data_IF_823077517707
#
_entry.id   IF_823077517707
#
_cell.length_a   1.000
_cell.length_b   1.000
_cell.length_c   1.000
_cell.angle_alpha   90.00
_cell.angle_beta   90.00
_cell.angle_gamma   90.00
#
_symmetry.space_group_name_H-M   'P 1'
#
loop_
_entity.id
_entity.type
_entity.pdbx_description
1 polymer ?
#
# COMPACT_ATOMS: atom_id res chain seq x y z
N UNK A 1 13.03 -16.85 -22.90
CA UNK A 1 14.32 -16.28 -22.91
C UNK A 1 13.75 -15.11 -24.60
N UNK A 2 13.10 -15.85 -25.30
CA UNK A 2 12.98 -15.08 -26.62
C UNK A 2 11.99 -13.36 -26.51
N UNK A 3 10.46 -13.81 -25.84
CA UNK A 3 9.89 -12.29 -25.81
C UNK A 3 10.88 -11.17 -24.57
N UNK A 4 11.38 -11.80 -23.73
CA UNK A 4 12.54 -11.06 -22.70
C UNK A 4 13.46 -9.71 -23.84
N UNK A 5 14.06 -10.68 -24.75
CA UNK A 5 14.39 -10.37 -25.34
C UNK A 5 14.02 -8.78 -26.60
N UNK A 6 12.85 -9.66 -26.89
CA UNK A 6 11.98 -8.37 -27.95
C UNK A 6 11.64 -7.42 -27.11
N UNK A 7 11.08 -7.36 -25.91
CA UNK A 7 10.58 -6.89 -25.07
C UNK A 7 12.24 -5.60 -24.93
N UNK A 8 13.27 -6.04 -24.41
CA UNK A 8 14.42 -4.94 -24.61
C UNK A 8 14.58 -4.38 -26.07
N UNK A 9 14.71 -4.53 -26.76
CA UNK A 9 14.91 -3.99 -28.37
C UNK A 9 13.46 -2.55 -28.07
N UNK A 10 12.52 -3.46 -27.95
CA UNK A 10 11.40 -2.21 -27.62
C UNK A 10 11.75 -1.08 -26.99
N UNK A 11 11.51 -1.43 -25.37
CA UNK A 11 12.25 -0.73 -24.69
C UNK A 11 13.72 0.04 -24.71
N UNK A 12 14.45 -0.11 -25.35
CA UNK A 12 15.62 0.47 -26.09
C UNK A 12 15.28 1.62 -27.10
N UNK A 13 14.47 0.79 -28.02
CA UNK A 13 14.11 1.73 -29.13
C UNK A 13 13.23 3.16 -29.20
N UNK A 14 11.86 2.76 -27.66
CA UNK A 14 11.52 3.93 -27.39
C UNK A 14 11.70 5.01 -25.87
N UNK A 15 12.94 4.45 -25.71
CA UNK A 15 13.77 4.98 -24.60
C UNK A 15 12.74 4.79 -23.45
N UNK A 16 12.41 3.50 -23.16
CA UNK A 16 11.64 3.87 -21.97
C UNK A 16 12.24 3.44 -20.78
N UNK A 17 11.83 4.65 -19.47
CA UNK A 17 12.69 4.62 -18.20
C UNK A 17 12.42 3.84 -17.03
N UNK A 18 10.49 3.43 -17.45
CA UNK A 18 9.86 2.23 -16.26
C UNK A 18 9.78 1.31 -17.24
N UNK A 19 9.57 -0.14 -16.73
CA UNK A 19 8.69 -1.07 -17.23
C UNK A 19 7.76 -1.43 -15.92
N UNK A 20 6.56 -1.68 -16.60
CA UNK A 20 5.65 -2.07 -15.50
C UNK A 20 5.05 -3.77 -15.66
N UNK A 21 5.13 -4.30 -14.82
CA UNK A 21 4.92 -5.66 -14.57
C UNK A 21 3.37 -6.23 -14.00
N UNK A 22 2.48 -6.58 -14.58
CA UNK A 22 1.22 -7.42 -13.78
C UNK A 22 1.54 -8.34 -13.27
N UNK A 23 2.66 -8.78 -12.89
CA UNK A 23 2.56 -9.86 -11.86
C UNK A 23 3.66 -9.70 -10.80
N UNK A 24 3.89 -10.22 -9.25
CA UNK A 24 4.54 -10.30 -8.60
C UNK A 24 5.91 -10.80 -8.87
N UNK A 25 7.14 -10.56 -8.65
CA UNK A 25 8.72 -10.86 -9.38
C UNK A 25 9.25 -11.45 -8.20
N UNK A 26 10.06 -12.01 -8.22
CA UNK A 26 11.08 -12.58 -7.25
C UNK A 26 12.26 -11.64 -7.23
N UNK A 27 13.33 -10.88 -6.16
CA UNK A 27 14.14 -10.50 -6.37
C UNK A 27 15.17 -10.54 -7.90
N UNK A 28 15.20 -11.77 -7.78
CA UNK A 28 16.05 -12.32 -8.57
C UNK A 28 15.62 -12.04 -9.99
N UNK A 29 13.94 -12.18 -10.12
CA UNK A 29 13.58 -12.00 -11.56
C UNK A 29 13.55 -10.83 -12.11
N UNK A 30 13.46 -9.31 -10.92
CA UNK A 30 13.34 -8.44 -11.16
C UNK A 30 15.05 -7.73 -12.10
N UNK A 31 16.16 -8.17 -10.90
CA UNK A 31 17.09 -7.98 -11.28
C UNK A 31 17.49 -8.11 -12.82
N UNK A 32 17.46 -9.62 -12.95
CA UNK A 32 17.27 -9.88 -14.30
C UNK A 32 16.75 -9.06 -15.30
N UNK A 33 15.73 -9.17 -15.36
CA UNK A 33 14.75 -7.47 -16.55
C UNK A 33 15.54 -6.45 -16.24
N UNK A 34 15.95 -5.88 -15.22
CA UNK A 34 16.41 -4.20 -15.26
C UNK A 34 17.79 -4.91 -15.51
N UNK A 35 18.66 -5.61 -15.40
CA UNK A 35 20.08 -5.86 -16.55
C UNK A 35 19.63 -6.43 -17.84
N UNK A 36 18.55 -6.59 -18.14
CA UNK A 36 18.19 -7.13 -19.93
C UNK A 36 17.39 -5.49 -20.36
N UNK A 37 16.60 -4.98 -19.57
CA UNK A 37 16.44 -4.16 -20.05
C UNK A 37 16.64 -2.35 -20.10
N UNK A 38 17.60 -2.36 -18.95
CA UNK A 38 18.41 -1.23 -18.57
C UNK A 38 17.63 -0.27 -18.31
N UNK A 39 16.27 -0.52 -17.79
CA UNK A 39 15.45 0.59 -17.21
C UNK A 39 14.58 0.06 -15.49
N UNK A 40 14.42 0.78 -15.13
CA UNK A 40 13.70 0.55 -13.67
C UNK A 40 12.48 -0.32 -13.89
N UNK A 41 12.41 -1.59 -13.11
CA UNK A 41 11.18 -2.53 -13.35
C UNK A 41 10.75 -2.86 -12.26
N UNK A 42 8.91 -2.44 -11.86
CA UNK A 42 8.33 -2.36 -11.22
C UNK A 42 7.27 -3.50 -11.03
N UNK A 43 7.05 -4.21 -10.42
CA UNK A 43 6.72 -5.15 -10.52
C UNK A 43 5.13 -4.86 -9.83
N UNK A 44 3.79 -6.12 -9.90
CA UNK A 44 2.20 -5.77 -9.44
C UNK A 44 2.50 -5.13 -7.66
N UNK A 45 3.29 -5.52 -7.05
CA UNK A 45 3.67 -5.12 -5.11
C UNK A 45 4.19 -3.77 -5.49
N UNK A 46 5.37 -3.73 -6.04
CA UNK A 46 5.97 -2.43 -5.51
C UNK A 46 4.87 -1.11 -6.45
N UNK A 47 4.32 -1.84 -7.38
CA UNK A 47 3.62 -0.33 -8.00
C UNK A 47 2.19 0.26 -6.63
N UNK A 48 1.92 -1.70 -5.95
CA UNK A 48 0.26 -0.66 -5.17
C UNK A 48 1.05 -0.34 -4.15
N UNK A 49 2.02 -0.26 -3.51
CA UNK A 49 3.16 0.33 -2.63
C UNK A 49 3.04 2.03 -2.93
N UNK A 50 3.41 1.88 -4.06
CA UNK A 50 4.03 3.74 -4.18
C UNK A 50 2.47 4.33 -4.74
N UNK A 51 1.49 3.49 -5.29
CA UNK A 51 -0.11 4.11 -5.15
C UNK A 51 -0.35 4.26 -3.85
N UNK A 52 -0.06 3.56 -3.20
CA UNK A 52 -0.59 3.81 -1.26
C UNK A 52 -0.19 4.81 -0.50
N UNK A 53 1.43 5.03 -0.97
CA UNK A 53 2.44 6.14 -0.35
C UNK A 53 1.57 7.21 -1.00
N UNK A 54 1.42 7.19 -1.81
CA UNK A 54 0.81 8.77 -2.16
C UNK A 54 -0.45 9.30 -1.21
N UNK A 55 -1.54 8.03 -1.08
CA UNK A 55 -2.71 8.14 -1.00
C UNK A 55 -2.92 8.28 0.92
N UNK A 56 -2.05 7.36 1.32
CA UNK A 56 -1.50 7.48 2.83
C UNK A 56 -2.05 8.95 3.50
N UNK A 57 -3.05 9.57 4.14
CA UNK A 57 -3.15 10.70 4.81
C UNK A 57 -3.32 10.50 6.18
N UNK A 58 -3.63 9.87 6.11
CA UNK A 58 -3.22 9.80 8.25
C UNK A 58 -1.74 8.85 8.62
N UNK A 59 -1.55 9.31 10.02
CA UNK A 59 -0.05 8.99 10.53
C UNK A 59 -0.43 7.58 10.91
N UNK A 60 -0.96 6.84 10.88
CA UNK A 60 -1.60 5.53 10.72
C UNK A 60 -1.20 4.81 9.02
N UNK A 61 -2.03 5.05 8.36
CA UNK A 61 -1.46 4.84 7.33
C UNK A 61 -0.42 5.37 6.36
N UNK A 62 0.34 6.05 7.11
CA UNK A 62 1.91 6.57 6.37
C UNK A 62 2.75 6.03 7.00
N UNK A 63 2.43 5.39 8.27
CA UNK A 63 3.47 4.27 9.01
C UNK A 63 3.63 2.62 8.44
N UNK A 64 2.20 2.59 8.33
CA UNK A 64 1.94 1.33 7.63
C UNK A 64 2.15 1.13 5.92
N UNK A 65 2.36 2.07 5.58
CA UNK A 65 2.97 2.46 3.99
C UNK A 65 4.44 2.14 4.42
N UNK A 66 5.02 3.45 5.05
CA UNK A 66 6.49 2.91 5.34
C UNK A 66 6.80 1.58 5.54
N UNK A 67 6.52 1.28 6.51
CA UNK A 67 6.73 0.00 7.21
C UNK A 67 6.92 -1.37 5.77
N UNK A 68 5.46 -1.40 5.08
CA UNK A 68 5.74 -2.19 3.82
C UNK A 68 6.45 -1.54 2.90
N UNK A 69 7.01 -0.72 2.26
CA UNK A 69 7.82 -0.40 1.44
C UNK A 69 9.77 -0.64 2.23
N UNK A 70 9.53 -0.68 3.23
CA UNK A 70 10.60 -0.87 4.07
C UNK A 70 10.85 -2.49 3.66
N UNK A 71 9.68 -3.18 4.05
CA UNK A 71 9.74 -4.82 4.43
C UNK A 71 10.18 -5.03 2.84
N UNK A 72 9.69 -4.78 1.68
CA UNK A 72 9.72 -5.17 0.27
C UNK A 72 11.06 -4.84 0.17
N UNK A 73 11.60 -3.20 0.35
CA UNK A 73 12.93 -3.32 -0.12
C UNK A 73 14.11 -4.03 0.19
N UNK A 74 13.87 -4.44 1.66
CA UNK A 74 14.85 -5.30 2.70
C UNK A 74 14.83 -6.21 1.49
N UNK A 75 13.83 -7.05 0.94
CA UNK A 75 14.41 -8.32 0.63
C UNK A 75 14.93 -8.15 -0.61
N UNK A 76 14.86 -7.15 -1.57
CA UNK A 76 15.65 -6.97 -2.89
C UNK A 76 16.90 -5.89 -2.96
N UNK A 77 17.65 -5.23 -1.45
CA UNK A 77 18.78 -4.53 -1.56
C UNK A 77 20.06 -5.19 -1.45
N UNK A 78 19.80 -6.54 -1.78
CA UNK A 78 20.95 -7.53 -1.71
C UNK A 78 21.96 -7.50 -3.40
N UNK A 79 21.47 -6.91 -4.19
CA UNK A 79 21.55 -7.65 -5.55
C UNK A 79 21.62 -6.00 -6.38
N UNK A 80 20.78 -4.96 -6.90
CA UNK A 80 21.40 -4.33 -6.90
C UNK A 80 22.51 -3.30 -7.43
N UNK A 81 23.16 -3.41 -6.38
CA UNK A 81 25.08 -2.84 -6.33
C UNK A 81 26.27 -3.56 -6.67
N UNK A 82 25.69 -4.41 -7.72
CA UNK A 82 26.50 -5.24 -8.37
C UNK A 82 27.38 -4.60 -9.65
N UNK A 83 27.12 -2.58 -9.57
CA UNK A 83 28.17 -2.05 -10.16
C UNK A 83 28.93 -1.41 -9.88
N UNK A 84 28.85 -0.90 -8.34
CA UNK A 84 29.80 0.09 -7.78
C UNK A 84 31.04 -0.73 -7.43
N UNK A 85 31.19 -2.48 -7.45
CA UNK A 85 32.43 -3.15 -7.13
C UNK A 85 33.36 -2.92 -8.23
N UNK A 86 32.68 -3.25 -9.22
CA UNK A 86 33.66 -3.04 -10.55
C UNK A 86 34.17 -1.73 -10.71
N UNK A 87 34.15 -0.52 -10.01
CA UNK A 87 34.68 0.56 -10.30
C UNK A 87 35.67 0.63 -9.13
N UNK A 88 36.07 0.20 -8.08
CA UNK A 88 36.93 -0.38 -7.11
C UNK A 88 38.16 -1.13 -7.29
N UNK A 89 38.63 -1.07 -8.28
CA UNK A 89 39.44 -1.89 -9.06
C UNK A 89 40.58 -2.63 -8.02
N UNK A 90 40.91 -3.68 -8.14
CA UNK A 90 41.46 -4.37 -6.72
C UNK A 90 42.88 -3.58 -5.93
N UNK A 91 42.45 -3.20 -4.93
CA UNK A 91 44.03 -2.43 -4.19
C UNK A 91 43.53 -3.20 -2.34
N UNK A 92 44.42 -4.85 -2.24
CA UNK A 92 44.92 -4.26 -0.89
C UNK A 92 43.73 -5.02 0.07
N UNK A 93 44.17 -6.53 0.71
CA UNK A 93 43.86 -6.67 2.09
C UNK A 93 43.79 -5.84 3.22
N UNK A 94 42.90 -5.14 4.10
CA UNK A 94 42.73 -5.05 5.19
C UNK A 94 41.25 -5.40 5.69
N UNK A 95 41.21 -6.49 6.55
CA UNK A 95 41.57 -6.26 7.73
C UNK A 95 41.59 -5.43 9.05
N UNK A 96 40.11 -5.63 8.98
CA UNK A 96 39.38 -4.69 10.33
C UNK A 96 37.41 -5.07 10.28
N UNK A 97 37.11 -4.60 11.36
CA UNK A 97 35.70 -5.13 11.31
C UNK A 97 34.48 -4.63 10.23
N UNK A 98 34.34 -5.63 8.90
CA UNK A 98 33.61 -7.28 9.11
C UNK A 98 32.53 -7.00 8.50
N UNK A 99 31.61 -6.11 8.60
CA UNK A 99 30.29 -5.70 7.97
C UNK A 99 30.59 -5.24 7.00
N UNK A 100 29.45 -5.94 5.70
CA UNK A 100 29.67 -5.60 4.26
C UNK A 100 28.88 -4.47 4.53
N UNK A 101 29.20 -3.74 3.38
CA UNK A 101 28.08 -2.21 3.03
C UNK A 101 26.81 -2.74 3.06
N UNK A 102 26.24 -4.01 2.50
CA UNK A 102 25.12 -4.82 2.14
C UNK A 102 24.34 -5.14 3.54
N UNK A 103 25.46 -5.53 4.30
CA UNK A 103 24.98 -6.16 5.99
C UNK A 103 24.19 -4.61 6.66
N UNK A 104 25.42 -3.69 6.61
CA UNK A 104 25.05 -2.11 7.23
C UNK A 104 23.63 -1.54 6.75
N UNK A 105 23.71 -1.83 5.55
CA UNK A 105 22.43 -1.32 4.55
C UNK A 105 20.60 -1.89 5.47
N UNK A 106 21.13 -3.33 5.43
CA UNK A 106 20.13 -4.19 5.82
C UNK A 106 19.89 -3.76 7.17
N UNK A 107 20.61 -4.02 8.25
CA UNK A 107 20.87 -2.98 9.44
C UNK A 107 19.86 -2.30 9.75
N UNK A 108 20.54 -1.21 8.57
CA UNK A 108 19.58 0.75 9.22
C UNK A 108 17.98 0.08 8.40
N UNK A 109 17.63 -0.78 7.24
CA UNK A 109 16.76 -0.76 7.26
C UNK A 109 15.38 -1.59 8.31
N UNK A 110 16.48 -2.72 8.62
CA UNK A 110 16.06 -3.37 10.08
C UNK A 110 15.42 -2.53 11.65
N UNK A 111 16.92 -1.81 11.44
CA UNK A 111 16.31 -0.89 13.10
C UNK A 111 15.29 0.51 12.33
N UNK A 112 15.14 0.84 11.19
CA UNK A 112 14.04 1.82 10.73
C UNK A 112 12.59 0.56 10.92
N UNK A 113 12.42 -0.90 10.41
CA UNK A 113 11.73 -0.95 10.46
C UNK A 113 10.74 -1.65 12.01
N UNK A 114 12.05 -1.96 12.95
CA UNK A 114 11.39 -1.73 14.66
C UNK A 114 11.01 -0.27 14.97
N UNK A 115 11.74 0.42 14.66
CA UNK A 115 11.38 1.92 15.04
C UNK A 115 9.72 2.13 14.15
N UNK A 116 9.46 2.12 13.36
CA UNK A 116 7.89 2.21 12.47
C UNK A 116 7.02 1.08 13.14
N UNK A 117 7.53 -0.05 13.83
CA UNK A 117 6.75 -0.90 14.33
C UNK A 117 6.29 -0.54 15.53
N UNK A 118 7.11 0.00 16.56
CA UNK A 118 6.75 0.78 17.82
C UNK A 118 5.71 2.09 17.89
N UNK A 119 6.46 2.77 16.84
CA UNK A 119 5.17 3.82 16.82
C UNK A 119 3.89 3.34 16.23
N UNK A 120 3.69 2.52 15.52
CA UNK A 120 2.52 1.98 14.83
C UNK A 120 1.64 0.96 15.72
N UNK A 121 2.24 0.94 16.63
CA UNK A 121 1.64 0.08 18.37
C UNK A 121 1.21 1.47 19.16
N UNK A 122 1.78 2.27 19.27
CA UNK A 122 1.46 3.78 19.89
C UNK A 122 0.50 3.91 19.51
N UNK A 123 0.44 4.59 17.87
CA UNK A 123 -0.89 4.67 17.30
C UNK A 123 -2.49 3.82 17.30
N UNK A 124 -1.71 2.77 17.43
CA UNK A 124 -3.08 1.78 17.65
C UNK A 124 -3.67 1.97 19.17
N UNK A 125 -2.79 1.54 19.84
CA UNK A 125 -3.12 2.01 21.19
C UNK A 125 -4.20 3.37 21.43
N UNK A 126 -3.33 4.73 20.75
CA UNK A 126 -4.34 5.72 21.10
C UNK A 126 -5.37 5.79 20.38
N UNK A 127 -5.72 5.10 19.23
CA UNK A 127 -6.75 4.84 18.04
C UNK A 127 -7.66 3.90 18.86
N UNK A 128 -7.81 2.71 19.74
CA UNK A 128 -8.29 1.80 20.58
C UNK A 128 -8.98 2.55 21.52
N UNK A 129 -8.13 3.41 22.34
CA UNK A 129 -8.87 4.43 23.34
C UNK A 129 -10.25 5.36 22.93
N UNK A 130 -9.96 5.98 21.73
CA UNK A 130 -10.78 6.94 21.03
C UNK A 130 -11.75 5.86 20.79
N UNK A 131 -11.76 4.70 20.14
CA UNK A 131 -12.99 3.79 20.07
C UNK A 131 -13.52 3.34 21.43
N UNK A 132 -13.36 3.60 22.51
CA UNK A 132 -14.23 3.09 23.73
C UNK A 132 -14.94 4.41 23.91
N UNK A 133 -14.43 5.38 23.59
CA UNK A 133 -15.23 6.42 23.88
C UNK A 133 -16.10 6.62 22.64
N UNK A 134 -15.94 6.76 21.35
CA UNK A 134 -17.20 6.39 20.63
C UNK A 134 -18.00 4.95 20.89
N UNK A 135 -17.91 3.73 21.47
CA UNK A 135 -18.83 2.98 21.86
C UNK A 135 -20.34 3.91 23.26
N UNK A 136 -19.80 4.74 23.54
CA UNK A 136 -20.38 5.39 24.18
C UNK A 136 -21.58 6.30 23.25
N UNK A 137 -21.63 6.73 22.20
CA UNK A 137 -22.73 7.83 21.19
C UNK A 137 -23.37 7.40 20.47
N UNK A 138 -24.14 7.57 20.70
CA UNK A 138 -25.73 6.27 20.10
C UNK A 138 -26.14 6.37 18.98
N UNK A 139 -25.26 6.83 18.26
CA UNK A 139 -25.45 6.70 16.47
C UNK A 139 -25.07 5.73 15.88
N UNK A 140 -26.18 4.51 14.88
CA UNK A 140 -25.40 3.58 14.08
C UNK A 140 -24.58 3.85 13.40
N UNK A 141 -23.48 2.94 12.80
CA UNK A 141 -22.46 3.01 12.28
C UNK A 141 -22.84 1.97 11.12
N UNK A 142 -22.80 2.53 10.02
CA UNK A 142 -23.11 2.27 8.61
C UNK A 142 -21.81 2.03 7.34
N UNK A 143 -20.79 0.65 7.37
CA UNK A 143 -19.60 0.99 6.72
C UNK A 143 -19.91 0.29 4.79
N UNK A 144 -19.75 0.97 4.01
CA UNK A 144 -19.70 0.70 2.52
C UNK A 144 -18.22 -0.12 2.38
N UNK A 145 -18.70 -1.41 1.77
CA UNK A 145 -17.52 -2.53 1.72
C UNK A 145 -17.71 -2.76 -0.17
N UNK A 146 -16.62 -3.04 -0.61
CA UNK A 146 -16.86 -3.92 -1.77
C UNK A 146 -15.51 -3.73 -2.82
N UNK A 147 -15.69 -4.20 -3.76
CA UNK A 147 -14.09 -3.92 -4.65
C UNK A 147 -14.04 -2.69 -4.98
N UNK A 148 -12.45 -2.10 -5.14
CA UNK A 148 -12.18 -0.95 -5.68
C UNK A 148 -12.86 -0.53 -7.19
N UNK A 149 -12.97 0.92 -7.65
CA UNK A 149 -13.74 1.53 -8.47
C UNK A 149 -15.49 0.76 -8.51
N UNK A 150 -16.27 -0.22 -7.49
CA UNK A 150 -17.05 -0.13 -7.09
C UNK A 150 -18.59 1.23 -6.99
N UNK A 151 -17.46 2.16 -7.02
CA UNK A 151 -18.48 3.41 -6.78
C UNK A 151 -18.79 3.10 -5.38
N UNK A 152 -17.85 3.27 -4.24
CA UNK A 152 -18.47 3.72 -2.78
C UNK A 152 -18.20 4.69 -2.55
N UNK A 153 -16.98 5.54 -2.65
CA UNK A 153 -16.86 7.02 -3.17
C UNK A 153 -17.39 7.96 -3.34
N UNK A 154 -18.37 7.49 -4.36
CA UNK A 154 -19.42 7.82 -5.24
C UNK A 154 -20.47 7.76 -4.73
N UNK A 155 -20.76 7.22 -4.07
CA UNK A 155 -22.12 6.70 -3.20
C UNK A 155 -21.88 6.96 -1.54
N UNK A 156 -20.87 7.27 -0.97
CA UNK A 156 -20.39 8.14 -0.04
C UNK A 156 -20.57 9.81 -0.24
N UNK A 157 -19.84 10.25 -1.23
CA UNK A 157 -20.16 11.55 -1.47
C UNK A 157 -21.39 12.06 -1.32
N UNK A 158 -22.46 11.27 -2.72
CA UNK A 158 -23.49 12.02 -2.59
C UNK A 158 -25.08 11.56 -1.65
N UNK A 159 -24.10 10.63 -0.30
CA UNK A 159 -25.22 10.50 0.31
C UNK A 159 -24.41 11.79 1.56
N UNK A 160 -23.32 12.44 1.85
CA UNK A 160 -22.84 12.73 3.10
C UNK A 160 -22.71 14.52 2.14
N UNK A 161 -22.59 14.89 1.10
CA UNK A 161 -22.68 15.81 0.45
C UNK A 161 -21.05 16.56 0.31
N UNK A 162 -20.71 15.46 0.89
CA UNK A 162 -18.99 15.25 1.32
C UNK A 162 -18.08 15.33 -0.54
N UNK A 163 -16.75 16.24 -0.43
CA UNK A 163 -16.14 16.12 -1.71
C UNK A 163 -15.00 15.06 -1.42
N UNK A 164 -15.20 13.71 -0.93
CA UNK A 164 -14.19 12.82 -0.88
C UNK A 164 -13.98 12.66 -2.48
N UNK A 165 -12.31 12.52 -2.38
CA UNK A 165 -11.83 12.25 -4.16
C UNK A 165 -12.55 10.89 -4.41
N UNK A 166 -13.26 11.14 -5.30
CA UNK A 166 -13.73 9.67 -6.28
C UNK A 166 -13.39 9.85 -7.56
N UNK A 167 -12.26 9.29 -7.97
CA UNK A 167 -11.77 8.74 -9.49
C UNK A 167 -11.60 7.42 -9.64
N UNK A 168 -11.79 7.23 -11.04
CA UNK A 168 -11.33 6.09 -11.56
C UNK A 168 -10.39 5.14 -11.43
N UNK A 169 -9.64 4.89 -10.49
CA UNK A 169 -8.37 4.60 -9.51
C UNK A 169 -8.00 3.55 -8.93
N UNK A 170 -7.19 2.68 -8.68
CA UNK A 170 -7.80 1.58 -7.95
C UNK A 170 -6.98 2.90 -6.87
N UNK A 171 -7.65 1.70 -5.86
CA UNK A 171 -7.55 2.50 -4.12
C UNK A 171 -7.66 4.23 -3.91
N UNK A 172 -8.44 4.81 -4.44
CA UNK A 172 -9.16 5.89 -4.00
C UNK A 172 -9.49 6.37 -2.73
N UNK A 173 -9.86 5.76 -1.94
CA UNK A 173 -9.28 5.76 -0.29
C UNK A 173 -8.90 4.93 0.31
N UNK A 174 -7.51 5.04 1.08
CA UNK A 174 -7.03 4.07 1.64
C UNK A 174 -7.09 4.50 3.12
N UNK A 175 -7.69 5.21 3.84
CA UNK A 175 -8.27 5.66 5.31
C UNK A 175 -9.41 5.67 5.38
N UNK A 176 -10.23 5.10 6.52
CA UNK A 176 -11.34 5.22 6.25
C UNK A 176 -11.97 6.20 6.67
N UNK A 177 -13.10 6.73 5.72
CA UNK A 177 -13.49 8.33 5.97
C UNK A 177 -15.29 8.06 6.70
N UNK A 178 -15.28 9.14 8.06
CA UNK A 178 -16.15 8.71 8.70
C UNK A 178 -17.31 10.19 8.75
N UNK A 179 -18.13 9.64 7.75
CA UNK A 179 -18.91 11.20 8.46
C UNK A 179 -20.86 10.90 8.91
N UNK A 180 -20.90 11.97 9.59
CA UNK A 180 -22.71 11.92 10.26
C UNK A 180 -23.57 12.29 8.97
N UNK A 181 -24.65 11.76 8.73
CA UNK A 181 -25.71 11.73 7.96
C UNK A 181 -26.71 11.92 8.29
N UNK A 182 -27.72 12.77 8.42
CA UNK A 182 -29.08 12.86 8.28
C UNK A 182 -30.02 12.01 7.52
N UNK A 183 -30.58 10.72 7.89
CA UNK A 183 -31.61 10.49 7.10
C UNK A 183 -32.95 10.60 6.98
N UNK A 184 -33.57 10.95 6.23
CA UNK A 184 -34.66 11.89 6.10
C UNK A 184 -35.70 10.37 7.08
N UNK A 185 -36.53 10.92 7.64
CA UNK A 185 -37.79 10.22 8.39
C UNK A 185 -37.32 9.35 9.32
N UNK A 186 -37.35 9.78 10.50
CA UNK A 186 -37.77 9.35 11.69
C UNK A 186 -36.13 8.28 12.79
N UNK A 187 -35.08 8.13 11.58
CA UNK A 187 -34.14 7.40 11.91
C UNK A 187 -32.60 7.73 12.26
N UNK A 188 -32.65 9.15 12.99
CA UNK A 188 -32.04 10.10 13.54
C UNK A 188 -30.35 10.01 13.15
N UNK A 189 -29.58 10.62 12.76
CA UNK A 189 -28.24 10.91 12.37
C UNK A 189 -27.54 9.28 12.73
N UNK A 190 -26.93 9.11 11.35
CA UNK A 190 -26.07 7.74 11.29
C UNK A 190 -25.10 7.97 10.81
N UNK A 191 -23.60 7.27 11.08
CA UNK A 191 -22.28 7.65 10.74
C UNK A 191 -22.45 6.69 9.46
N UNK A 192 -21.88 7.36 8.14
CA UNK A 192 -21.53 6.58 7.16
C UNK A 192 -19.79 6.53 7.42
N UNK A 193 -19.37 5.27 6.97
CA UNK A 193 -18.04 4.87 6.70
C UNK A 193 -17.50 4.55 5.71
N UNK A 194 -16.44 5.17 4.74
CA UNK A 194 -15.92 4.53 3.56
C UNK A 194 -15.04 4.26 3.68
N UNK A 195 -15.10 2.74 3.67
CA UNK A 195 -13.47 1.48 3.58
C UNK A 195 -13.03 1.60 2.63
N UNK A 196 -11.59 0.87 2.62
CA UNK A 196 -10.54 0.61 1.45
C UNK A 196 -11.34 -0.34 0.29
N UNK A 197 -11.41 -0.07 -0.77
CA UNK A 197 -11.75 -1.36 -1.64
C UNK A 197 -10.78 -2.41 -1.69
N UNK A 198 -11.61 -3.55 -1.70
CA UNK A 198 -11.07 -4.71 -2.20
C UNK A 198 -10.35 -4.97 -3.30
N UNK A 199 -9.12 -5.63 -3.42
CA UNK A 199 -8.36 -5.88 -4.26
C UNK A 199 -7.58 -7.34 -4.39
N UNK A 200 -7.74 -8.38 -5.79
CA UNK A 200 -7.51 -9.39 -5.56
C UNK A 200 -5.66 -9.35 -5.12
N UNK A 201 -5.13 -10.67 -4.72
CA UNK A 201 -3.84 -10.15 -4.58
C UNK A 201 -3.11 -9.39 -3.82
N UNK A 202 -3.32 -9.16 -2.52
CA UNK A 202 -3.10 -8.04 -1.83
C UNK A 202 -2.09 -8.55 -1.53
N UNK A 203 -0.66 -7.87 -1.57
CA UNK A 203 0.69 -8.20 -0.83
C UNK A 203 0.28 -8.26 0.89
N UNK A 204 1.16 -8.98 1.52
CA UNK A 204 0.90 -10.15 3.04
C UNK A 204 0.96 -8.88 3.67
N UNK A 205 2.08 -8.10 3.46
CA UNK A 205 2.82 -6.74 4.10
C UNK A 205 1.47 -5.62 4.11
N UNK A 206 0.55 -5.57 3.32
CA UNK A 206 -0.50 -4.58 3.06
C UNK A 206 -1.17 -4.72 3.98
N UNK A 207 -2.04 -6.38 3.97
CA UNK A 207 -2.63 -6.75 4.69
C UNK A 207 -2.81 -6.35 6.28
N UNK A 208 -1.93 -6.04 6.89
CA UNK A 208 -2.15 -5.75 8.25
C UNK A 208 -2.14 -3.93 8.69
N UNK A 209 -2.27 -3.34 6.87
CA UNK A 209 -2.63 -1.69 6.96
C UNK A 209 -3.99 -2.38 6.84
N UNK A 210 -4.58 -2.87 6.20
CA UNK A 210 -6.05 -3.01 6.19
C UNK A 210 -6.70 -3.83 7.17
N UNK A 211 -6.00 -4.62 7.66
CA UNK A 211 -6.07 -4.99 8.86
C UNK A 211 -6.74 -4.22 10.38
N UNK A 212 -6.42 -3.10 10.16
CA UNK A 212 -6.62 -1.87 11.20
C UNK A 212 -7.93 -1.18 10.31
N UNK A 213 -7.99 -0.90 9.20
CA UNK A 213 -9.30 -0.34 8.49
C UNK A 213 -10.16 -1.50 8.83
N UNK A 214 -10.51 -2.65 8.58
CA UNK A 214 -10.94 -4.00 8.47
C UNK A 214 -11.83 -4.12 10.13
N UNK A 215 -11.14 -3.61 10.86
CA UNK A 215 -11.60 -4.19 12.61
C UNK A 215 -12.86 -2.52 12.39
N UNK A 216 -12.69 -1.78 11.77
CA UNK A 216 -13.57 -0.51 11.83
C UNK A 216 -14.88 -1.47 11.57
N UNK A 217 -14.72 -1.98 9.94
CA UNK A 217 -15.93 -2.52 9.47
C UNK A 217 -16.65 -3.55 9.92
N UNK A 218 -15.90 -4.54 11.46
CA UNK A 218 -16.45 -5.42 12.00
C UNK A 218 -17.09 -4.29 13.10
N UNK A 219 -16.91 -3.43 13.49
CA UNK A 219 -17.94 -2.53 14.60
C UNK A 219 -19.04 -1.94 14.08
N UNK A 220 -19.24 -1.94 12.83
CA UNK A 220 -20.05 -0.99 12.27
C UNK A 220 -21.36 -2.09 12.23
N UNK A 221 -22.72 -1.34 12.91
CA UNK A 221 -24.23 -2.10 12.88
C UNK A 221 -24.76 -2.36 11.55
N UNK A 222 -24.07 -1.99 10.51
CA UNK A 222 -24.90 -2.32 9.32
C UNK A 222 -23.66 -2.38 8.26
N UNK A 223 -23.73 -3.24 6.72
CA UNK A 223 -22.85 -3.22 6.11
C UNK A 223 -23.23 -3.03 4.85
N UNK A 224 -23.07 -2.35 4.18
CA UNK A 224 -23.34 -2.13 2.31
C UNK A 224 -22.68 -2.52 1.51
N UNK A 225 -22.26 -3.48 1.06
CA UNK A 225 -21.87 -3.99 -0.35
C UNK A 225 -22.28 -3.02 -1.40
N UNK A 226 -21.47 -2.62 -1.67
CA UNK A 226 -21.50 -1.67 -3.22
C UNK A 226 -20.80 -2.84 -4.30
N UNK A 227 -21.40 -3.14 -5.06
CA UNK A 227 -21.08 -3.78 -6.70
C UNK A 227 -21.44 -2.83 -7.88
N UNK A 228 -20.70 -3.71 -8.50
CA UNK A 228 -20.26 -2.60 -9.93
C UNK A 228 -21.28 -3.51 -10.69
N UNK A 229 -22.75 -3.10 -11.07
CA UNK A 229 -23.64 -4.04 -12.04
C UNK A 229 -22.70 -3.70 -13.43
N UNK A 230 -21.71 -3.26 -13.84
CA UNK A 230 -21.18 -3.27 -15.36
C UNK A 230 -20.44 -4.29 -15.45
N UNK A 231 -19.60 -4.70 -14.23
CA UNK A 231 -18.68 -6.23 -14.07
C UNK A 231 -19.53 -6.91 -14.38
N UNK A 232 -19.15 -8.30 -15.15
CA UNK A 232 -19.22 -9.38 -15.45
C UNK A 232 -19.53 -9.98 -14.32
N UNK A 233 -18.52 -9.76 -13.28
CA UNK A 233 -18.34 -10.87 -11.93
C UNK A 233 -18.46 -10.41 -10.99
#
# INVERSE_FOLDING_TARGET
>A
SGKSKELGCVIKAKEIVVAVVDTELTPIQQRNLERAWQCKVIDRTGLILEIFASRAQTKEGRLQVELAQLTYQRSRLVRSWTHLERQRGGIGTVGGPGETQIEADRREIDDRVVRLRKQLEAVVRTRKLHRKNRTKVPFPIVALVGYTNAGKSTLFNRLTGAKVMAKNRLFATLDPTMRAVDIPCRAGSVILSDTVGFVSALPTQLVAAFRATLEEVLGADLIVHVRDIVHPD
#
